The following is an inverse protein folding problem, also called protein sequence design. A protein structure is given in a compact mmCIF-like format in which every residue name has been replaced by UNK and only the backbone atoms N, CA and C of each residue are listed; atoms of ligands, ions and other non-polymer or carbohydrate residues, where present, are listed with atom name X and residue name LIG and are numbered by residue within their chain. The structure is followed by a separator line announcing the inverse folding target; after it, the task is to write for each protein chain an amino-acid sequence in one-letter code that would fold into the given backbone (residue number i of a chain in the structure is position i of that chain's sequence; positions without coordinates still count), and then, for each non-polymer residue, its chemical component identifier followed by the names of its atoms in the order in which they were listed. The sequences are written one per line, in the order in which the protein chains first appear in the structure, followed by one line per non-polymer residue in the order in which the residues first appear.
data_IF_722697264811
#
_entry.id   IF_722697264811
#
_cell.length_a   1.000
_cell.length_b   1.000
_cell.length_c   1.000
_cell.angle_alpha   90.00
_cell.angle_beta   90.00
_cell.angle_gamma   90.00
#
_symmetry.space_group_name_H-M   'P 1'
#
loop_
_entity.id
_entity.type
_entity.pdbx_description
1 polymer ?
#
# COMPACT_ATOMS: atom_id res chain seq x y z
N UNK A 1 -9.53 21.28 -27.22
CA UNK A 1 -8.94 21.09 -26.14
C UNK A 1 -9.49 20.19 -25.27
N UNK A 2 -8.67 19.86 -24.56
CA UNK A 2 -9.48 18.28 -23.76
C UNK A 2 -8.67 18.65 -21.72
N UNK A 3 -9.46 19.16 -20.99
CA UNK A 3 -9.93 19.15 -20.00
C UNK A 3 -9.91 18.41 -18.86
N UNK A 4 -8.88 17.95 -18.33
CA UNK A 4 -9.20 16.83 -17.07
C UNK A 4 -9.33 17.40 -15.69
N UNK A 5 -9.83 16.87 -14.61
CA UNK A 5 -10.61 17.63 -13.66
C UNK A 5 -10.96 16.38 -12.87
N UNK A 6 -10.50 16.75 -11.18
CA UNK A 6 -10.38 16.03 -10.46
C UNK A 6 -11.55 16.30 -9.20
N UNK A 7 -12.17 15.17 -9.43
CA UNK A 7 -13.82 15.73 -8.67
C UNK A 7 -14.05 15.41 -7.06
N UNK A 8 -12.78 15.58 -6.86
CA UNK A 8 -12.57 15.16 -5.55
C UNK A 8 -13.92 13.75 -4.79
N UNK A 9 -14.73 14.56 -3.94
CA UNK A 9 -15.67 13.20 -3.21
C UNK A 9 -16.88 12.85 -4.46
N UNK A 10 -16.92 13.76 -5.42
CA UNK A 10 -17.93 14.11 -6.90
C UNK A 10 -18.75 14.84 -7.00
N UNK A 11 -18.97 15.94 -5.67
CA UNK A 11 -19.47 16.78 -5.25
C UNK A 11 -19.33 18.33 -5.93
N UNK A 12 -20.57 18.36 -6.85
CA UNK A 12 -20.19 19.78 -8.02
C UNK A 12 -19.51 21.16 -7.64
N UNK A 13 -20.11 21.16 -6.15
CA UNK A 13 -20.08 22.45 -5.39
C UNK A 13 -18.44 22.38 -4.72
N UNK A 14 -18.00 21.20 -4.53
CA UNK A 14 -16.84 21.37 -4.55
C UNK A 14 -15.31 21.66 -4.80
N UNK A 15 -16.13 21.58 -6.88
CA UNK A 15 -15.35 22.49 -7.72
C UNK A 15 -14.95 23.55 -7.59
N UNK A 16 -13.74 23.68 -8.14
CA UNK A 16 -13.13 25.57 -8.56
C UNK A 16 -14.13 26.19 -9.31
N UNK A 17 -13.83 27.26 -9.49
CA UNK A 17 -15.22 27.70 -10.51
C UNK A 17 -14.37 28.07 -11.62
N UNK A 18 -13.09 27.66 -11.69
CA UNK A 18 -12.41 27.29 -13.17
C UNK A 18 -12.99 26.36 -13.60
N UNK A 19 -13.22 24.79 -12.71
CA UNK A 19 -13.01 23.72 -13.54
C UNK A 19 -14.56 23.45 -13.61
N UNK A 20 -16.08 24.07 -12.55
CA UNK A 20 -17.31 24.02 -13.28
C UNK A 20 -17.07 25.00 -14.83
N UNK A 21 -16.69 25.86 -14.67
CA UNK A 21 -16.51 26.12 -16.42
C UNK A 21 -16.18 26.11 -17.45
N UNK A 22 -14.75 24.93 -17.21
CA UNK A 22 -14.78 23.77 -17.80
C UNK A 22 -15.42 22.97 -18.45
N UNK A 23 -16.31 22.44 -17.81
CA UNK A 23 -17.07 21.33 -18.20
C UNK A 23 -18.60 22.03 -18.47
N UNK A 24 -18.85 23.50 -17.97
CA UNK A 24 -20.19 23.75 -18.51
C UNK A 24 -19.62 24.69 -20.45
N UNK A 25 -18.71 24.47 -19.88
CA UNK A 25 -18.39 24.92 -21.90
C UNK A 25 -17.67 24.10 -22.38
N UNK A 26 -17.28 22.80 -22.48
CA UNK A 26 -17.57 21.66 -22.90
C UNK A 26 -18.32 20.90 -23.89
N UNK A 27 -18.23 20.26 -25.02
CA UNK A 27 -19.62 19.84 -25.75
C UNK A 27 -19.20 18.21 -25.10
N UNK A 28 -18.09 17.65 -24.51
CA UNK A 28 -18.41 16.46 -24.33
C UNK A 28 -17.50 16.44 -22.92
N UNK A 29 -19.02 15.29 -21.97
CA UNK A 29 -17.88 14.86 -20.59
C UNK A 29 -18.19 13.65 -20.60
N UNK A 30 -16.78 13.06 -20.10
CA UNK A 30 -16.37 11.79 -20.12
C UNK A 30 -16.13 11.62 -18.43
N UNK A 31 -16.18 10.45 -17.95
CA UNK A 31 -16.29 9.90 -16.71
C UNK A 31 -16.97 8.83 -15.81
N UNK A 32 -16.74 8.20 -14.91
CA UNK A 32 -17.60 6.99 -14.47
C UNK A 32 -19.12 7.77 -14.19
N UNK A 33 -19.93 6.59 -14.41
CA UNK A 33 -21.32 7.00 -14.26
C UNK A 33 -21.67 8.08 -12.44
N UNK A 34 -20.98 7.70 -11.74
CA UNK A 34 -21.34 7.94 -10.60
C UNK A 34 -20.57 10.20 -10.65
N UNK A 35 -19.85 10.07 -11.40
CA UNK A 35 -19.27 11.21 -11.44
C UNK A 35 -20.04 12.29 -12.61
N UNK A 36 -20.75 11.73 -13.60
CA UNK A 36 -21.72 12.00 -14.69
C UNK A 36 -22.84 12.69 -13.73
N UNK A 37 -23.23 11.08 -12.83
CA UNK A 37 -24.92 11.70 -12.33
C UNK A 37 -24.59 13.25 -10.96
N UNK A 38 -23.33 13.34 -10.74
CA UNK A 38 -23.29 14.34 -9.92
C UNK A 38 -23.01 16.31 -10.84
N UNK A 39 -23.16 15.57 -11.87
CA UNK A 39 -23.00 16.80 -12.85
C UNK A 39 -24.70 17.72 -12.84
N UNK A 40 -24.41 18.82 -12.51
CA UNK A 40 -25.98 20.03 -12.31
C UNK A 40 -26.95 19.41 -13.40
N UNK A 41 -27.87 19.35 -13.32
CA UNK A 41 -28.65 19.30 -14.68
C UNK A 41 -28.78 20.59 -15.78
N UNK A 42 -28.28 21.48 -15.76
CA UNK A 42 -28.07 22.80 -16.77
C UNK A 42 -26.66 22.14 -17.63
N UNK A 43 -26.08 21.05 -17.60
CA UNK A 43 -24.81 20.76 -18.27
C UNK A 43 -25.71 19.89 -19.42
N UNK A 44 -25.33 21.25 -20.22
CA UNK A 44 -25.74 20.67 -21.97
C UNK A 44 -24.74 19.76 -22.65
N UNK A 45 -23.36 19.12 -22.55
CA UNK A 45 -22.19 18.65 -22.76
C UNK A 45 -23.46 17.38 -23.05
N UNK A 46 -22.88 16.68 -23.73
CA UNK A 46 -22.93 15.10 -24.17
C UNK A 46 -21.78 14.66 -23.78
N UNK A 47 -22.80 13.67 -22.80
CA UNK A 47 -21.71 12.57 -20.97
C UNK A 47 -21.43 11.34 -21.94
N UNK A 48 -20.42 10.84 -21.61
CA UNK A 48 -19.73 9.79 -21.85
C UNK A 48 -19.58 8.81 -20.57
N UNK A 49 -19.90 7.30 -20.79
CA UNK A 49 -19.62 6.87 -19.25
C UNK A 49 -18.59 6.34 -19.89
N UNK A 50 -17.27 6.66 -19.70
CA UNK A 50 -16.02 5.75 -20.52
C UNK A 50 -14.90 6.62 -19.24
N UNK A 51 -13.76 5.79 -18.99
CA UNK A 51 -12.38 5.83 -18.53
C UNK A 51 -11.77 5.68 -18.58
N UNK A 52 -11.59 4.39 -19.73
CA UNK A 52 -10.62 4.07 -20.32
C UNK A 52 -9.90 5.24 -21.66
N UNK A 53 -8.36 5.44 -21.38
CA UNK A 53 -7.78 6.57 -22.10
C UNK A 53 -8.24 6.50 -23.77
N UNK A 54 -7.95 4.94 -23.86
CA UNK A 54 -8.36 4.11 -25.45
C UNK A 54 -9.70 4.89 -26.18
N UNK A 55 -10.81 4.27 -25.37
CA UNK A 55 -12.06 4.75 -25.76
C UNK A 55 -12.74 6.38 -25.90
N UNK A 56 -12.05 7.18 -24.83
CA UNK A 56 -11.92 8.36 -24.45
C UNK A 56 -11.13 8.86 -25.97
N UNK A 57 -9.94 8.25 -26.82
CA UNK A 57 -9.18 9.03 -27.39
C UNK A 57 -10.04 8.74 -28.81
N UNK A 58 -10.64 7.87 -29.00
CA UNK A 58 -12.02 7.07 -29.84
C UNK A 58 -12.88 7.96 -29.82
N UNK A 59 -13.35 8.27 -29.36
CA UNK A 59 -14.66 9.62 -29.21
C UNK A 59 -14.26 10.63 -29.22
N UNK A 60 -12.76 11.27 -28.82
CA UNK A 60 -12.49 12.22 -29.42
C UNK A 60 -12.46 12.25 -31.01
N UNK A 61 -11.07 11.55 -31.07
CA UNK A 61 -11.36 11.16 -32.77
C UNK A 61 -12.75 11.85 -33.72
N UNK A 62 -13.88 10.89 -33.27
CA UNK A 62 -15.05 10.90 -33.79
C UNK A 62 -15.78 12.35 -33.69
N UNK A 63 -15.52 13.55 -32.71
CA UNK A 63 -16.04 14.38 -32.64
C UNK A 63 -14.76 15.75 -32.72
N UNK A 64 -14.11 16.05 -33.53
CA UNK A 64 -13.28 16.81 -34.10
C UNK A 64 -13.74 18.30 -33.87
N UNK A 65 -12.50 19.42 -32.88
CA UNK A 65 -13.09 20.17 -32.92
C UNK A 65 -13.64 21.07 -31.70
N UNK A 66 -14.14 20.00 -31.01
CA UNK A 66 -15.09 19.73 -29.88
C UNK A 66 -14.36 20.38 -28.77
N UNK A 67 -14.45 20.83 -27.82
CA UNK A 67 -13.68 20.79 -26.48
C UNK A 67 -14.48 19.55 -25.21
N UNK A 68 -13.20 19.36 -24.45
CA UNK A 68 -13.95 18.37 -23.67
C UNK A 68 -13.38 18.42 -22.38
N UNK A 69 -14.37 17.60 -21.60
CA UNK A 69 -14.14 16.96 -19.87
C UNK A 69 -14.02 16.07 -19.59
N UNK A 70 -13.14 15.72 -18.62
CA UNK A 70 -12.51 14.24 -18.80
C UNK A 70 -12.50 14.76 -16.84
N UNK A 71 -13.65 13.62 -16.30
CA UNK A 71 -13.73 13.92 -14.85
C UNK A 71 -13.30 12.40 -14.42
N UNK A 72 -11.99 12.41 -12.83
CA UNK A 72 -11.61 12.07 -12.05
C UNK A 72 -11.79 11.66 -11.00
N UNK A 73 -11.91 10.48 -10.10
CA UNK A 73 -12.30 10.52 -8.45
C UNK A 73 -11.24 11.08 -7.83
N UNK A 74 -11.27 11.69 -7.07
CA UNK A 74 -9.97 12.94 -6.04
C UNK A 74 -8.89 14.03 -6.70
N UNK A 75 -7.86 13.51 -6.66
CA UNK A 75 -7.30 14.55 -7.12
C UNK A 75 -6.82 13.64 -8.41
N UNK A 76 -6.56 14.49 -9.62
CA UNK A 76 -5.54 13.76 -10.83
C UNK A 76 -4.20 13.85 -10.81
N UNK A 77 -3.64 13.70 -9.79
CA UNK A 77 -2.17 13.17 -9.72
C UNK A 77 -1.75 12.84 -8.33
N UNK A 78 -3.06 11.89 -7.72
CA UNK A 78 -2.71 11.14 -6.49
C UNK A 78 -3.54 9.93 -6.71
N UNK A 79 -2.75 8.77 -7.12
CA UNK A 79 -2.95 7.57 -7.77
C UNK A 79 -3.90 7.50 -9.22
N UNK A 80 -3.97 8.55 -9.83
CA UNK A 80 -5.31 8.77 -11.11
C UNK A 80 -4.81 7.91 -12.45
N UNK A 81 -6.06 7.64 -13.06
CA UNK A 81 -6.10 7.35 -14.40
C UNK A 81 -5.44 8.45 -14.96
N UNK A 82 -5.67 9.67 -14.68
CA UNK A 82 -5.24 11.12 -15.72
C UNK A 82 -3.92 11.19 -16.34
N UNK A 83 -2.77 10.67 -15.79
CA UNK A 83 -1.04 10.42 -16.39
C UNK A 83 -1.20 9.35 -17.70
N UNK A 84 -2.41 8.57 -17.91
CA UNK A 84 -2.42 7.21 -18.88
C UNK A 84 -3.47 8.26 -20.02
N UNK A 85 -4.03 9.63 -19.43
CA UNK A 85 -5.12 10.16 -21.06
C UNK A 85 -4.11 11.12 -21.03
N UNK A 86 -3.28 11.99 -20.05
CA UNK A 86 -2.17 12.83 -20.37
C UNK A 86 -1.21 12.58 -21.28
N UNK A 87 -0.31 11.59 -21.38
CA UNK A 87 0.76 10.42 -22.37
C UNK A 87 0.13 11.16 -24.03
N UNK A 88 -0.68 10.17 -24.28
CA UNK A 88 -1.12 10.17 -25.30
C UNK A 88 -1.91 11.38 -25.94
N UNK A 89 -2.32 12.29 -25.41
CA UNK A 89 -3.02 13.51 -25.46
C UNK A 89 -1.73 13.87 -26.32
N UNK A 90 -0.95 14.45 -25.23
CA UNK A 90 0.59 15.18 -25.88
C UNK A 90 0.96 14.52 -26.78
N UNK A 91 1.10 13.33 -27.11
CA UNK A 91 1.56 12.59 -28.31
C UNK A 91 0.89 12.82 -29.49
N UNK A 92 -0.36 12.94 -29.71
CA UNK A 92 -1.14 13.33 -30.44
C UNK A 92 -0.69 15.33 -30.83
N UNK A 93 -0.45 15.63 -29.95
CA UNK A 93 -0.42 17.48 -29.96
C UNK A 93 -1.72 18.10 -29.76
N UNK A 94 -2.81 17.20 -29.00
CA UNK A 94 -4.09 17.56 -28.65
C UNK A 94 -3.82 18.28 -27.01
N UNK A 95 -4.49 19.84 -27.20
CA UNK A 95 -4.06 20.80 -25.78
C UNK A 95 -4.98 20.10 -24.97
N UNK A 96 -4.30 19.98 -23.44
CA UNK A 96 -4.97 19.55 -22.49
C UNK A 96 -4.31 20.32 -21.57
N UNK A 97 -5.80 20.40 -20.03
CA UNK A 97 -5.64 21.25 -19.53
C UNK A 97 -5.75 20.33 -17.51
N UNK A 98 -5.51 20.40 -16.58
CA UNK A 98 -5.26 20.18 -15.61
C UNK A 98 -5.78 21.06 -14.40
N UNK A 99 -7.08 20.22 -13.89
CA UNK A 99 -7.23 21.04 -12.17
C UNK A 99 -7.09 19.62 -11.40
N UNK A 100 -6.62 20.35 -10.09
CA UNK A 100 -6.88 19.05 -9.17
C UNK A 100 -7.90 19.27 -8.65
N UNK A 101 -8.00 18.00 -7.77
CA UNK A 101 -9.62 17.68 -6.58
C UNK A 101 -8.74 17.37 -5.31
N UNK A 102 -9.69 17.26 -4.24
CA UNK A 102 -9.29 16.66 -2.93
C UNK A 102 -8.73 15.38 -2.96
N UNK A 103 -8.30 14.75 -3.00
CA UNK A 103 -8.26 13.39 -2.62
C UNK A 103 -8.59 12.95 -1.22
N UNK A 104 -9.02 11.66 -1.21
CA UNK A 104 -9.04 11.01 -0.15
C UNK A 104 -8.24 11.03 1.03
N UNK A 105 -6.94 11.21 0.93
CA UNK A 105 -5.99 11.90 2.12
C UNK A 105 -6.31 12.66 2.75
N UNK A 106 -6.44 14.02 1.55
CA UNK A 106 -6.51 15.22 2.50
C UNK A 106 -7.82 15.16 3.23
N UNK A 107 -9.02 14.36 2.93
CA UNK A 107 -10.33 14.32 3.44
C UNK A 107 -10.10 13.69 4.36
N UNK A 108 -9.28 12.76 4.94
CA UNK A 108 -8.99 12.07 6.21
C UNK A 108 -8.07 12.26 7.09
N UNK A 109 -7.20 13.10 6.60
CA UNK A 109 -6.15 13.86 6.96
C UNK A 109 -7.25 15.57 7.82
N UNK A 110 -8.14 15.72 7.19
CA UNK A 110 -9.07 16.55 7.55
C UNK A 110 -10.01 16.42 8.95
N UNK A 111 -10.19 15.39 8.44
CA UNK A 111 -11.61 14.20 9.29
C UNK A 111 -10.96 14.36 10.67
N UNK A 112 -9.47 13.90 10.36
CA UNK A 112 -8.55 13.54 11.81
C UNK A 112 -8.16 14.90 12.27
N UNK A 113 -8.14 15.52 12.22
CA UNK A 113 -7.58 17.44 12.24
C UNK A 113 -5.74 17.03 12.51
N UNK A 114 -5.05 16.25 11.53
CA UNK A 114 -3.67 15.80 11.71
C UNK A 114 -3.20 16.11 10.56
N UNK A 115 -1.69 16.77 10.48
CA UNK A 115 -1.24 16.51 8.80
C UNK A 115 -0.62 15.38 8.00
N UNK A 116 -0.68 15.26 7.13
CA UNK A 116 -0.53 14.12 6.41
C UNK A 116 1.17 13.91 5.96
N UNK A 117 1.68 14.72 5.98
CA UNK A 117 3.33 15.64 5.30
C UNK A 117 3.90 13.93 5.51
N UNK A 118 4.04 13.52 7.01
CA UNK A 118 4.72 12.31 7.58
C UNK A 118 3.91 11.23 7.07
N UNK A 119 3.05 11.11 6.37
CA UNK A 119 2.53 9.56 6.21
C UNK A 119 3.21 9.04 4.75
N UNK A 120 3.19 7.67 5.32
CA UNK A 120 3.81 7.20 4.09
C UNK A 120 3.03 6.61 2.94
N UNK A 121 2.86 7.03 1.64
CA UNK A 121 1.47 6.82 0.73
C UNK A 121 1.85 5.54 -0.43
N UNK A 122 0.36 4.79 -0.04
CA UNK A 122 1.35 3.14 -0.51
C UNK A 122 -0.46 3.49 -1.38
N UNK A 123 -0.47 2.95 -2.78
CA UNK A 123 -1.88 2.31 -3.11
C UNK A 123 -1.50 1.18 -3.00
N UNK A 124 -2.73 0.36 -2.88
CA UNK A 124 -3.25 -0.67 -3.04
C UNK A 124 -4.60 -0.90 -3.91
N UNK A 125 -4.95 -0.02 -4.34
CA UNK A 125 -6.13 0.09 -5.92
C UNK A 125 -5.61 -0.43 -6.97
N UNK A 126 -6.16 -1.39 -7.24
CA UNK A 126 -5.97 -1.88 -8.11
C UNK A 126 -4.69 -2.72 -8.85
N UNK A 127 -3.52 -2.47 -7.36
CA UNK A 127 -2.03 -3.22 -8.12
C UNK A 127 -1.95 -4.03 -6.16
N UNK A 128 -0.74 -4.99 -6.49
CA UNK A 128 -0.45 -5.61 -5.06
C UNK A 128 0.73 -4.58 -4.57
N UNK A 129 0.20 -4.29 -2.94
CA UNK A 129 0.80 -4.00 -2.37
C UNK A 129 1.72 -5.10 -1.13
N UNK A 130 2.85 -4.90 -0.27
CA UNK A 130 2.91 -5.48 0.69
C UNK A 130 2.90 -4.61 1.68
N UNK A 131 1.53 -4.51 2.77
CA UNK A 131 1.45 -3.74 4.10
C UNK A 131 2.74 -3.75 5.16
N UNK A 132 3.18 -5.60 4.89
CA UNK A 132 4.42 -5.88 6.11
C UNK A 132 5.38 -4.85 5.87
N UNK A 133 5.58 -4.84 4.62
CA UNK A 133 7.41 -4.48 4.31
C UNK A 133 6.92 -2.78 4.63
N UNK A 134 5.82 -2.35 4.07
CA UNK A 134 5.84 -0.48 4.39
C UNK A 134 5.81 -0.35 5.66
N UNK A 135 4.72 -1.28 6.63
CA UNK A 135 4.61 -0.61 8.06
C UNK A 135 5.73 -1.38 9.14
N UNK A 136 6.68 -2.26 8.37
CA UNK A 136 7.88 -2.16 9.01
C UNK A 136 8.64 -1.09 8.88
N UNK A 137 8.84 -0.69 7.76
CA UNK A 137 10.15 0.86 7.45
C UNK A 137 9.26 2.16 7.62
N UNK A 138 8.06 2.14 8.21
CA UNK A 138 7.04 3.53 8.33
C UNK A 138 6.38 3.58 9.40
N UNK A 139 6.25 4.17 10.60
CA UNK A 139 5.59 5.07 11.22
C UNK A 139 4.01 4.93 11.22
N UNK A 140 3.50 5.12 9.80
CA UNK A 140 2.51 5.80 9.38
C UNK A 140 2.13 5.53 7.52
N UNK A 141 1.39 4.82 7.55
CA UNK A 141 1.40 4.18 6.27
C UNK A 141 -0.46 4.81 5.56
N UNK A 142 -0.13 5.24 4.93
CA UNK A 142 -1.51 5.40 4.57
C UNK A 142 -1.31 4.90 3.01
N UNK A 143 -2.86 3.70 3.22
CA UNK A 143 -3.28 2.44 1.97
C UNK A 143 -4.64 3.34 0.98
N UNK A 144 -4.28 4.18 -0.10
CA UNK A 144 -5.44 4.21 -0.75
C UNK A 144 -6.17 2.46 -1.22
N UNK A 145 -7.14 1.91 -0.67
CA UNK A 145 -7.75 0.58 -0.81
C UNK A 145 -8.87 0.77 -2.19
N UNK A 146 -8.85 -0.50 -2.97
CA UNK A 146 -9.90 -0.69 -3.67
C UNK A 146 -9.28 -2.50 -4.49
N UNK A 147 -10.60 -2.66 -5.29
CA UNK A 147 -10.46 -4.06 -5.59
C UNK A 147 -10.68 -5.24 -4.58
N UNK A 148 -9.65 -5.88 -4.64
CA UNK A 148 -9.51 -6.74 -3.76
C UNK A 148 -8.63 -6.63 -2.33
N UNK A 149 -7.98 -5.34 -2.85
CA UNK A 149 -7.22 -4.69 -1.39
C UNK A 149 -7.76 -3.86 -0.62
N UNK A 150 -8.77 -4.45 0.38
CA UNK A 150 -9.40 -3.82 1.07
C UNK A 150 -9.04 -3.14 2.27
N UNK A 151 -9.34 -2.34 3.02
CA UNK A 151 -8.86 -1.93 4.86
C UNK A 151 -8.61 -3.74 5.31
N UNK A 152 -9.82 -4.25 5.71
CA UNK A 152 -9.92 -5.84 6.12
C UNK A 152 -8.72 -6.69 5.82
N UNK A 153 -8.85 -6.77 4.24
CA UNK A 153 -7.40 -7.51 3.80
C UNK A 153 -6.46 -7.09 4.00
N UNK A 154 -5.87 -5.77 4.08
CA UNK A 154 -4.55 -5.32 4.23
C UNK A 154 -4.48 -5.32 5.69
N UNK A 155 -5.47 -5.19 6.95
CA UNK A 155 -5.28 -5.43 7.90
C UNK A 155 -5.03 -7.01 8.86
N UNK A 156 -5.58 -8.08 7.71
CA UNK A 156 -5.28 -9.61 7.95
C UNK A 156 -3.88 -9.71 7.71
N UNK A 157 -3.35 -9.29 6.38
CA UNK A 157 -2.18 -9.38 6.17
C UNK A 157 -1.36 -9.21 7.24
N UNK A 158 -1.14 -7.59 7.92
CA UNK A 158 -0.48 -7.47 8.93
C UNK A 158 -0.75 -8.37 10.39
N UNK A 159 -2.17 -8.85 10.73
CA UNK A 159 -2.16 -9.79 11.53
C UNK A 159 -1.75 -10.71 11.71
N UNK A 160 -1.42 -11.62 10.47
CA UNK A 160 -1.00 -12.91 10.29
C UNK A 160 0.63 -12.45 10.08
N UNK A 161 0.82 -11.08 10.02
CA UNK A 161 2.62 -10.79 10.12
C UNK A 161 2.54 -10.71 11.48
N UNK A 162 2.08 -10.80 12.30
CA UNK A 162 2.38 -10.58 13.68
C UNK A 162 2.32 -9.18 14.37
N UNK A 163 1.58 -8.33 13.33
CA UNK A 163 1.45 -6.42 13.81
C UNK A 163 0.11 -6.76 13.92
N UNK A 164 -0.93 -7.29 14.80
CA UNK A 164 -1.94 -7.25 14.48
C UNK A 164 -2.52 -6.34 15.86
N UNK A 165 -1.52 -5.66 16.59
CA UNK A 165 -1.73 -4.44 17.66
C UNK A 165 -1.53 -2.82 16.89
N UNK A 166 -1.37 -3.09 15.56
CA UNK A 166 -0.90 -1.95 14.57
C UNK A 166 -2.17 -0.74 14.96
N UNK A 167 -1.97 0.22 15.15
CA UNK A 167 -3.18 0.97 15.14
C UNK A 167 -3.66 1.38 13.71
N UNK A 168 -4.91 1.01 13.33
CA UNK A 168 -5.53 1.58 12.09
C UNK A 168 -6.93 2.36 12.26
N UNK A 169 -6.79 2.86 11.53
CA UNK A 169 -7.85 4.29 11.23
C UNK A 169 -8.74 3.50 9.51
N UNK A 170 -9.71 3.59 9.14
CA UNK A 170 -10.24 3.61 8.20
C UNK A 170 -11.25 4.54 7.86
N UNK A 171 -11.23 5.25 6.62
CA UNK A 171 -12.07 6.21 6.11
C UNK A 171 -12.68 5.96 5.16
N UNK A 172 -14.14 5.82 5.35
CA UNK A 172 -15.33 5.61 4.30
C UNK A 172 -16.02 6.64 3.78
N UNK A 173 -16.64 6.48 2.59
CA UNK A 173 -17.39 7.81 1.87
C UNK A 173 -16.76 9.15 2.23
N UNK A 174 -15.66 9.18 2.48
CA UNK A 174 -14.99 10.76 2.76
C UNK A 174 -15.56 11.97 1.81
N UNK A 175 -16.29 12.34 2.49
CA UNK A 175 -16.30 14.13 2.11
C UNK A 175 -18.00 13.73 1.59
N UNK A 176 -18.52 12.96 2.19
CA UNK A 176 -19.92 12.34 1.49
C UNK A 176 -20.80 12.41 3.22
N UNK A 177 -22.13 12.68 2.55
CA UNK A 177 -23.30 12.33 3.71
C UNK A 177 -22.93 11.26 4.67
N UNK A 178 -22.60 10.13 3.74
CA UNK A 178 -22.47 8.73 4.54
C UNK A 178 -20.71 8.64 5.13
N UNK A 179 -20.17 9.86 5.07
CA UNK A 179 -18.60 10.23 6.01
C UNK A 179 -18.72 9.33 7.19
N UNK A 180 -17.89 8.30 7.13
CA UNK A 180 -17.52 7.75 8.26
C UNK A 180 -15.98 7.18 8.81
N UNK A 181 -15.85 7.32 10.38
CA UNK A 181 -14.07 6.93 10.55
C UNK A 181 -14.26 6.25 11.24
N UNK A 182 -13.63 4.79 11.26
CA UNK A 182 -13.44 3.91 12.34
C UNK A 182 -12.48 3.78 12.73
N UNK A 183 -11.87 3.36 13.94
CA UNK A 183 -10.61 3.41 14.93
C UNK A 183 -10.71 1.77 15.21
N UNK A 184 -9.36 0.57 15.21
CA UNK A 184 -9.05 -0.31 15.99
C UNK A 184 -8.01 -0.60 15.99
N UNK A 185 -7.24 -1.79 16.26
CA UNK A 185 -6.07 -2.46 15.60
C UNK A 185 -6.26 -3.45 14.30
N UNK A 186 -5.28 -3.66 14.23
CA UNK A 186 -5.31 -4.64 12.66
C UNK A 186 -5.83 -5.52 12.89
N UNK A 187 -6.26 -6.19 14.14
CA UNK A 187 -6.90 -7.43 14.59
C UNK A 187 -8.18 -7.27 14.43
N UNK A 188 -8.23 -5.85 15.47
CA UNK A 188 -9.93 -6.08 15.18
C UNK A 188 -10.57 -5.64 13.85
N UNK A 189 -9.78 -4.55 13.17
CA UNK A 189 -10.02 -4.01 11.63
C UNK A 189 -10.24 -5.42 10.71
N UNK A 190 -9.44 -6.09 10.93
CA UNK A 190 -8.98 -7.74 9.77
C UNK A 190 -10.64 -8.02 9.52
N UNK A 191 -11.56 -8.44 10.98
CA UNK A 191 -12.63 -9.14 11.10
C UNK A 191 -13.93 -8.14 10.48
N UNK A 192 -13.72 -6.92 10.46
CA UNK A 192 -14.82 -6.14 9.69
C UNK A 192 -15.34 -5.83 8.13
N UNK A 193 -16.24 -5.25 7.62
CA UNK A 193 -16.42 -5.11 6.34
C UNK A 193 -17.05 -3.79 6.58
N UNK A 194 -16.03 -3.19 4.96
CA UNK A 194 -15.94 -1.82 5.18
C UNK A 194 -16.91 -1.39 3.60
N UNK A 195 -17.57 -0.23 3.30
CA UNK A 195 -17.68 0.31 2.07
C UNK A 195 -16.43 0.59 1.20
N UNK A 196 -17.19 0.65 -0.10
CA UNK A 196 -16.17 0.21 -1.12
C UNK A 196 -15.42 1.16 -1.58
N UNK A 197 -15.78 2.32 -0.99
CA UNK A 197 -15.15 3.72 -0.95
C UNK A 197 -14.08 3.93 -0.05
N UNK A 198 -13.41 2.98 0.36
CA UNK A 198 -12.55 3.63 2.17
C UNK A 198 -11.02 3.29 1.51
N UNK A 199 -10.68 3.80 2.41
CA UNK A 199 -9.02 4.29 2.59
C UNK A 199 -8.78 3.78 4.01
N UNK A 200 -7.08 3.33 4.28
CA UNK A 200 -6.38 2.99 5.81
C UNK A 200 -5.29 3.71 5.71
N UNK A 201 -5.03 4.49 6.87
CA UNK A 201 -3.92 4.86 7.85
C UNK A 201 -3.72 3.70 8.96
N UNK A 202 -2.47 3.30 8.60
CA UNK A 202 -1.93 1.84 9.80
C UNK A 202 -0.92 2.85 10.55
N UNK A 203 -0.78 2.88 12.16
CA UNK A 203 -0.25 3.38 12.99
C UNK A 203 0.54 2.17 13.44
N UNK A 204 2.15 2.05 12.92
CA UNK A 204 2.81 1.37 13.75
C UNK A 204 3.70 1.94 14.74
N UNK A 205 3.80 1.42 16.44
CA UNK A 205 4.59 2.40 16.80
C UNK A 205 5.44 1.43 17.42
N UNK A 206 5.96 -0.13 17.11
CA UNK A 206 6.63 -0.92 17.33
C UNK A 206 7.98 -1.22 15.88
N UNK A 207 8.61 0.11 15.60
CA UNK A 207 9.04 -0.61 14.23
C UNK A 207 10.58 -1.21 14.67
N UNK A 208 11.12 -2.12 13.95
CA UNK A 208 12.33 -2.28 14.35
C UNK A 208 13.11 -1.80 14.14
N UNK A 209 14.40 -1.69 15.11
CA UNK A 209 15.89 -1.10 14.60
C UNK A 209 16.55 -1.66 13.83
N UNK A 210 16.16 -1.15 12.49
CA UNK A 210 17.05 -1.59 11.45
C UNK A 210 18.29 -0.30 11.48
N UNK A 211 19.31 -1.49 11.47
CA UNK A 211 21.45 -1.05 11.86
C UNK A 211 21.88 -2.09 11.31
N UNK A 212 23.04 -1.99 11.06
CA UNK A 212 23.89 -2.99 10.54
C UNK A 212 23.93 -4.07 10.71
N UNK A 213 24.06 -5.46 10.61
CA UNK A 213 24.49 -6.32 11.04
C UNK A 213 25.27 -6.94 12.05
N UNK A 214 25.34 -7.61 13.26
CA UNK A 214 25.88 -7.88 14.29
C UNK A 214 25.71 -7.55 15.65
N UNK A 215 24.02 -8.01 15.80
CA UNK A 215 23.72 -7.59 17.14
C UNK A 215 24.41 -8.26 18.21
N UNK A 216 24.84 -7.86 19.75
CA UNK A 216 25.28 -8.45 20.61
C UNK A 216 24.48 -9.96 20.79
N UNK A 217 25.12 -10.98 21.57
CA UNK A 217 24.25 -12.16 21.64
C UNK A 217 24.11 -11.81 22.90
N UNK A 218 23.62 -11.34 23.60
CA UNK A 218 23.01 -10.51 25.02
C UNK A 218 21.81 -10.39 24.64
N UNK A 219 21.78 -9.57 23.19
CA UNK A 219 20.37 -8.92 22.49
C UNK A 219 19.58 -9.85 22.50
N UNK A 220 19.26 -11.34 22.26
CA UNK A 220 18.59 -12.26 21.77
C UNK A 220 18.22 -12.80 22.99
N UNK A 221 16.84 -13.61 23.45
CA UNK A 221 16.52 -14.76 23.91
C UNK A 221 17.15 -16.11 23.68
N UNK A 222 17.55 -16.70 24.65
CA UNK A 222 18.45 -17.77 24.82
C UNK A 222 18.25 -18.89 25.16
N UNK A 223 18.16 -20.31 25.08
CA UNK A 223 18.09 -20.86 25.92
C UNK A 223 19.44 -22.31 25.97
N UNK A 224 19.36 -23.46 26.03
CA UNK A 224 20.50 -24.53 25.80
C UNK A 224 20.26 -24.22 24.19
N UNK A 225 19.78 -23.61 23.48
CA UNK A 225 19.64 -24.26 22.00
C UNK A 225 20.22 -23.82 21.44
N UNK A 226 22.24 -23.88 20.86
CA UNK A 226 22.57 -23.50 19.96
C UNK A 226 22.92 -21.99 19.36
N UNK A 227 23.65 -21.01 19.59
CA UNK A 227 23.25 -19.84 18.82
C UNK A 227 24.68 -19.19 17.74
N UNK A 228 24.82 -18.88 16.77
CA UNK A 228 25.70 -18.27 16.13
C UNK A 228 26.15 -17.44 16.95
N UNK A 229 27.56 -16.80 17.04
CA UNK A 229 28.21 -15.97 17.57
C UNK A 229 28.15 -14.57 16.97
N UNK A 230 27.80 -13.42 17.59
CA UNK A 230 27.76 -12.11 16.80
C UNK A 230 29.18 -11.78 15.76
N UNK A 231 29.88 -11.83 16.02
CA UNK A 231 31.22 -11.90 15.23
C UNK A 231 31.06 -13.30 13.81
N UNK A 232 30.64 -14.38 13.76
CA UNK A 232 29.70 -15.01 12.31
C UNK A 232 28.86 -14.94 11.76
N UNK A 233 27.96 -14.32 13.01
CA UNK A 233 26.43 -13.57 12.39
C UNK A 233 26.91 -12.03 11.51
N UNK A 234 27.73 -11.29 11.51
CA UNK A 234 28.35 -9.95 10.96
C UNK A 234 28.44 -10.71 9.76
N UNK A 235 29.64 -11.26 9.83
CA UNK A 235 30.44 -12.00 8.45
C UNK A 235 29.49 -12.84 7.86
N UNK A 236 28.72 -13.40 8.40
CA UNK A 236 27.52 -14.33 7.20
C UNK A 236 27.25 -13.61 6.08
N UNK A 237 26.52 -12.35 6.98
CA UNK A 237 25.56 -11.76 6.59
C UNK A 237 26.07 -10.65 5.43
N UNK A 238 27.39 -10.27 5.69
CA UNK A 238 27.83 -9.76 4.87
C UNK A 238 28.55 -10.13 3.30
N UNK A 239 28.61 -11.80 3.85
CA UNK A 239 29.24 -12.51 2.52
C UNK A 239 28.06 -12.87 1.58
N UNK A 240 27.02 -12.72 2.24
CA UNK A 240 25.52 -13.06 1.94
C UNK A 240 25.55 -12.21 0.84
N UNK A 241 25.54 -10.74 1.11
CA UNK A 241 25.35 -9.47 0.38
C UNK A 241 24.13 -9.53 0.29
N UNK A 242 23.50 -9.39 1.05
CA UNK A 242 21.74 -9.17 1.52
C UNK A 242 21.20 -7.72 0.98
N UNK A 243 20.38 -8.12 0.17
CA UNK A 243 19.63 -7.31 -0.61
C UNK A 243 18.03 -6.17 0.12
N UNK A 244 17.82 -5.33 0.48
CA UNK A 244 16.64 -5.42 1.08
C UNK A 244 15.07 -6.05 0.33
N UNK A 245 15.55 -6.59 -0.80
CA UNK A 245 14.18 -7.06 -0.94
C UNK A 245 13.98 -8.42 -1.24
N UNK A 246 15.35 -9.47 -0.88
CA UNK A 246 15.36 -10.69 -1.26
C UNK A 246 14.88 -11.48 -0.40
N UNK A 247 14.66 -12.60 -1.14
CA UNK A 247 13.60 -14.23 -0.20
C UNK A 247 14.90 -14.99 0.18
N UNK A 248 15.00 -14.64 1.40
CA UNK A 248 16.45 -15.34 2.44
C UNK A 248 15.50 -16.84 3.12
N UNK A 249 16.23 -18.01 3.02
CA UNK A 249 16.31 -19.07 3.69
C UNK A 249 17.29 -19.31 4.75
N UNK A 250 16.87 -19.03 6.58
CA UNK A 250 17.55 -20.31 6.99
C UNK A 250 17.84 -21.05 7.82
N UNK A 251 18.20 -22.02 7.12
CA UNK A 251 18.09 -23.84 7.19
C UNK A 251 18.75 -24.30 8.55
N UNK A 252 18.03 -24.68 9.38
CA UNK A 252 18.64 -24.84 10.74
C UNK A 252 18.66 -24.00 11.99
N UNK A 253 17.83 -23.27 11.87
CA UNK A 253 17.72 -21.89 12.36
C UNK A 253 18.26 -21.33 13.85
N UNK A 254 17.89 -22.54 14.80
CA UNK A 254 18.36 -22.37 15.96
C UNK A 254 17.54 -21.84 16.83
N UNK A 255 18.21 -20.74 17.41
CA UNK A 255 17.64 -19.77 18.05
C UNK A 255 17.10 -18.60 17.25
N UNK A 256 17.15 -18.65 15.98
CA UNK A 256 16.39 -17.77 15.02
C UNK A 256 17.78 -16.38 15.10
N UNK A 257 18.54 -16.21 15.62
CA UNK A 257 19.74 -15.09 15.57
C UNK A 257 20.21 -14.54 14.25
N UNK A 258 20.39 -15.45 12.93
CA UNK A 258 21.09 -15.41 11.85
C UNK A 258 19.14 -14.65 11.38
N UNK A 259 18.36 -15.67 11.21
CA UNK A 259 17.11 -15.36 10.98
C UNK A 259 16.55 -13.90 11.19
N UNK A 260 16.59 -13.52 12.22
CA UNK A 260 16.14 -12.24 12.47
C UNK A 260 17.10 -11.11 12.15
N UNK A 261 18.34 -11.37 11.80
CA UNK A 261 19.58 -10.15 11.84
C UNK A 261 19.41 -10.32 9.77
N UNK A 262 19.14 -11.62 8.95
CA UNK A 262 18.23 -11.44 7.79
C UNK A 262 17.16 -10.55 7.52
N UNK A 263 16.70 -11.16 8.27
CA UNK A 263 15.00 -10.12 8.21
C UNK A 263 15.21 -8.86 8.34
N UNK A 264 15.67 -7.91 8.96
CA UNK A 264 15.75 -6.31 9.42
C UNK A 264 17.28 -5.86 8.21
N UNK A 265 17.87 -6.74 7.89
CA UNK A 265 18.80 -6.57 6.35
C UNK A 265 18.01 -6.77 5.29
N UNK A 266 16.60 -7.46 4.79
CA UNK A 266 15.98 -7.61 3.95
C UNK A 266 14.44 -7.19 4.32
N UNK A 267 14.15 -5.64 4.59
CA UNK A 267 12.93 -5.46 5.42
C UNK A 267 11.91 -5.33 4.23
N UNK A 268 12.45 -5.57 3.13
CA UNK A 268 10.93 -5.39 1.67
C UNK A 268 11.25 -6.75 1.33
N UNK A 269 11.93 -7.71 1.55
CA UNK A 269 12.21 -9.09 1.22
C UNK A 269 11.20 -10.16 2.38
N UNK A 270 11.89 -11.43 2.36
CA UNK A 270 10.89 -12.53 3.08
C UNK A 270 12.32 -13.11 3.35
N UNK A 271 12.23 -13.70 5.17
CA UNK A 271 12.77 -14.99 5.49
C UNK A 271 12.52 -16.09 5.81
N UNK A 272 12.85 -17.32 5.03
CA UNK A 272 12.05 -18.16 5.99
C UNK A 272 12.91 -19.26 6.58
N UNK A 273 12.84 -18.81 7.98
CA UNK A 273 13.17 -19.81 8.86
C UNK A 273 13.04 -21.19 9.31
N UNK A 274 13.98 -22.62 8.50
CA UNK A 274 13.29 -23.58 8.46
C UNK A 274 14.12 -24.30 10.33
N UNK A 275 13.55 -24.59 10.76
CA UNK A 275 13.59 -25.63 12.37
C UNK A 275 12.56 -26.57 12.47
N UNK A 276 13.19 -27.43 13.29
CA UNK A 276 12.44 -29.04 13.39
C UNK A 276 12.37 -29.35 14.52
N UNK A 277 12.65 -28.59 15.60
CA UNK A 277 13.33 -28.51 17.53
C UNK A 277 12.25 -27.69 17.74
N UNK A 278 11.32 -28.25 18.20
CA UNK A 278 10.27 -27.60 19.01
C UNK A 278 10.60 -26.12 20.04
N UNK A 279 11.69 -26.24 20.91
CA UNK A 279 12.48 -25.35 21.81
C UNK A 279 12.75 -24.56 21.02
N UNK A 280 13.65 -24.31 19.53
CA UNK A 280 14.26 -23.55 18.87
C UNK A 280 13.05 -22.77 18.31
N UNK A 281 12.40 -23.76 17.52
CA UNK A 281 10.93 -22.76 16.75
C UNK A 281 10.08 -22.27 18.34
N UNK A 282 10.40 -22.25 18.94
CA UNK A 282 9.60 -21.00 20.37
C UNK A 282 10.53 -19.93 20.56
N UNK A 283 11.95 -20.36 20.24
CA UNK A 283 13.21 -19.67 20.60
C UNK A 283 12.92 -18.32 19.42
N UNK A 284 12.85 -18.95 17.84
CA UNK A 284 12.33 -17.79 16.73
C UNK A 284 11.45 -17.21 16.72
N UNK A 285 10.37 -17.28 17.55
CA UNK A 285 8.88 -17.27 17.36
C UNK A 285 9.35 -15.57 18.73
N UNK A 286 9.46 -15.82 19.96
CA UNK A 286 9.75 -14.64 21.17
C UNK A 286 11.20 -13.94 20.43
N UNK A 287 12.12 -14.46 19.52
CA UNK A 287 13.63 -13.40 19.14
C UNK A 287 12.32 -12.21 17.52
N UNK A 288 11.89 -13.37 17.49
CA UNK A 288 11.14 -12.65 15.99
C UNK A 288 10.14 -11.52 16.63
N UNK A 289 9.84 -11.53 17.26
CA UNK A 289 8.41 -10.57 18.06
C UNK A 289 9.49 -9.65 18.89
N UNK A 290 10.23 -10.03 19.70
CA UNK A 290 11.16 -8.84 20.43
C UNK A 290 11.48 -8.17 19.19
N UNK A 291 12.41 -8.82 17.98
CA UNK A 291 12.83 -7.27 17.29
C UNK A 291 11.74 -6.81 16.01
N UNK A 292 10.77 -7.01 16.54
CA UNK A 292 9.95 -7.01 15.17
C UNK A 292 10.11 -7.05 14.09
N UNK A 293 10.70 -8.16 14.07
CA UNK A 293 11.04 -9.05 12.49
C UNK A 293 9.82 -9.71 11.70
N UNK A 294 8.62 -8.85 11.77
CA UNK A 294 7.30 -9.59 11.25
C UNK A 294 7.61 -9.80 9.46
N UNK A 295 8.76 -9.76 8.75
CA UNK A 295 8.36 -10.44 7.49
C UNK A 295 9.04 -12.24 7.31
N UNK A 296 9.90 -12.52 8.56
CA UNK A 296 10.24 -13.47 9.27
C UNK A 296 9.02 -14.72 9.39
N UNK A 297 9.06 -15.45 8.38
CA UNK A 297 8.30 -16.80 9.02
C UNK A 297 9.18 -18.37 9.36
N UNK A 298 8.63 -18.47 10.14
CA UNK A 298 8.69 -20.11 10.41
C UNK A 298 8.26 -20.93 9.92
N UNK A 299 9.19 -21.77 9.42
CA UNK A 299 8.59 -23.19 9.08
C UNK A 299 9.05 -24.51 9.83
N UNK A 300 8.35 -24.53 10.63
CA UNK A 300 8.10 -26.01 11.10
C UNK A 300 8.47 -27.20 10.19
N UNK A 301 9.62 -28.44 10.27
CA UNK A 301 9.41 -28.83 9.28
C UNK A 301 11.29 -29.54 9.30
N UNK A 302 11.73 -30.12 8.88
CA UNK A 302 13.22 -30.95 8.34
C UNK A 302 13.12 -30.50 7.08
N UNK A 303 14.38 -29.83 6.85
CA UNK A 303 14.93 -29.45 5.52
C UNK A 303 15.98 -31.25 5.00
N UNK A 304 15.23 -31.48 3.68
CA UNK A 304 15.22 -30.84 3.05
C UNK A 304 13.32 -30.92 1.99
N UNK A 305 12.56 -31.81 3.40
CA UNK A 305 11.36 -32.07 3.23
C UNK A 305 10.23 -30.76 2.80
N UNK A 306 10.30 -29.79 3.73
CA UNK A 306 9.81 -28.45 4.04
C UNK A 306 10.01 -27.61 2.53
N UNK A 307 11.40 -27.77 2.15
CA UNK A 307 11.95 -26.87 0.98
C UNK A 307 10.90 -26.53 -0.15
N UNK A 308 10.75 -27.71 -0.89
CA UNK A 308 10.07 -27.90 -2.16
C UNK A 308 8.72 -26.92 -2.16
N UNK A 309 8.14 -26.15 -1.20
CA UNK A 309 6.96 -25.21 -1.15
C UNK A 309 7.38 -23.86 -0.90
N UNK A 310 8.62 -23.96 -0.57
CA UNK A 310 8.84 -22.42 -0.62
C UNK A 310 9.42 -21.87 -1.56
N UNK A 311 8.96 -20.15 -1.94
CA UNK A 311 9.17 -19.65 -3.06
C UNK A 311 11.05 -19.83 -2.80
N UNK A 312 11.74 -19.77 -4.62
CA UNK A 312 13.14 -19.56 -4.55
C UNK A 312 13.80 -18.50 -4.03
N UNK A 313 14.67 -18.81 -3.54
CA UNK A 313 15.66 -18.22 -2.41
C UNK A 313 16.55 -17.20 -3.66
N UNK A 314 17.13 -15.93 -2.90
CA UNK A 314 18.02 -15.50 -3.57
C UNK A 314 19.13 -15.92 -3.20
N UNK A 315 19.52 -16.20 -1.54
CA UNK A 315 20.49 -16.28 -0.62
C UNK A 315 19.97 -17.62 0.29
N UNK A 316 20.80 -18.65 0.95
CA UNK A 316 20.36 -19.17 1.68
C UNK A 316 21.77 -19.71 2.57
N UNK A 317 21.35 -19.61 4.04
CA UNK A 317 22.43 -19.69 5.33
C UNK A 317 21.95 -21.53 5.65
N UNK A 318 23.13 -21.66 5.98
CA UNK A 318 22.60 -23.46 6.36
C UNK A 318 23.62 -23.26 8.04
#
# INVERSE_FOLDING_TARGET
MVTLIGMGSGKWEALSAQAQQAVRSAGLVFGAKRLLAGLPADCTARQFALYQPADILETLAQNPGQDAAVLYSGDTGFYSGASGLLTPLRALGIPARVYPGVSSIQLLSAALGRPWQDWKLVSAHGCACDPVAECMMNRSVYFLTGGTETPASLCQKLTDAGMGEAHGVVGENLGTEAETIRYGSAAELAGQSFAPLSVLLVENFDLPQLRAPGFPDESFIRSEVPMTKQEVRAAALAKLAVMPTDTLWDVGAGTGSVSVELALAAPKGRVYAVECEPDACELIRKNRAKFHACNLILIEGRAPDVLADLPAPDAVFI
#
